data_IF_898902200365
#
_entry.id   IF_898902200365
#
_cell.length_a   1.000
_cell.length_b   1.000
_cell.length_c   1.000
_cell.angle_alpha   90.00
_cell.angle_beta   90.00
_cell.angle_gamma   90.00
#
_symmetry.space_group_name_H-M   'P 1'
#
loop_
_entity.id
_entity.type
_entity.pdbx_description
1 polymer ?
#
# COMPACT_ATOMS: atom_id res chain seq x y z
N UNK A 1 5.70 -10.84 -15.52
CA UNK A 1 4.97 -9.50 -15.68
C UNK A 1 5.47 -8.35 -15.94
N UNK A 2 5.40 -7.94 -16.95
CA UNK A 2 5.82 -6.44 -17.24
C UNK A 2 4.79 -5.58 -15.98
N UNK A 3 5.63 -4.75 -15.48
CA UNK A 3 4.57 -3.79 -14.77
C UNK A 3 4.52 -2.32 -15.55
N UNK A 4 3.64 -1.57 -15.68
CA UNK A 4 3.62 -0.33 -16.36
C UNK A 4 4.77 0.08 -15.01
N UNK A 5 5.25 1.18 -15.34
CA UNK A 5 6.69 1.96 -15.48
C UNK A 5 5.96 3.16 -14.99
N UNK A 6 5.75 3.30 -13.78
CA UNK A 6 4.59 4.69 -13.25
C UNK A 6 6.11 5.66 -13.29
N UNK A 7 5.69 7.27 -12.65
CA UNK A 7 6.17 8.37 -12.63
C UNK A 7 7.26 8.35 -11.39
N UNK A 8 8.68 8.90 -11.67
CA UNK A 8 9.12 8.74 -10.33
C UNK A 8 8.54 10.09 -9.47
N UNK A 9 8.61 10.00 -7.99
CA UNK A 9 8.22 11.03 -7.36
C UNK A 9 9.13 12.05 -7.11
N UNK A 10 9.15 13.18 -6.15
CA UNK A 10 9.93 14.37 -5.87
C UNK A 10 11.07 13.59 -4.88
N UNK A 11 11.55 12.25 -4.37
CA UNK A 11 12.05 12.10 -3.65
C UNK A 11 12.78 10.97 -4.20
N UNK A 12 12.65 10.59 -6.03
CA UNK A 12 13.08 9.99 -7.14
C UNK A 12 12.39 8.05 -6.64
N UNK A 13 11.80 8.12 -6.03
CA UNK A 13 11.05 6.88 -5.89
C UNK A 13 9.90 6.67 -7.10
N UNK A 14 10.12 5.00 -7.57
CA UNK A 14 9.68 5.19 -8.75
C UNK A 14 7.96 4.54 -8.43
N UNK A 15 7.23 5.17 -8.60
CA UNK A 15 5.62 4.97 -9.06
C UNK A 15 5.47 3.76 -9.35
N UNK A 16 4.55 2.27 -8.93
CA UNK A 16 3.67 1.17 -9.30
C UNK A 16 2.53 1.43 -8.98
N UNK A 17 1.64 1.23 -10.26
CA UNK A 17 0.12 1.33 -10.33
C UNK A 17 0.22 0.41 -11.08
N UNK A 18 -1.86 -0.20 -11.01
CA UNK A 18 -1.98 -1.12 -11.66
C UNK A 18 -2.15 -2.55 -11.69
N UNK A 19 -1.25 -3.24 -10.52
CA UNK A 19 -0.95 -4.75 -10.03
C UNK A 19 -2.41 -4.97 -10.23
N UNK A 20 -3.47 -4.46 -9.28
CA UNK A 20 -4.62 -4.89 -9.36
C UNK A 20 -5.16 -5.48 -10.55
N UNK A 21 -5.66 -4.48 -11.39
CA UNK A 21 -5.75 -4.24 -12.06
C UNK A 21 -5.84 -6.12 -13.42
N UNK A 22 -4.12 -6.19 -13.29
CA UNK A 22 -3.46 -6.37 -14.08
C UNK A 22 -4.12 -7.98 -13.35
N UNK A 23 -4.12 -8.32 -12.06
CA UNK A 23 -3.66 -10.08 -11.45
C UNK A 23 -5.31 -10.06 -11.51
N UNK A 24 -6.56 -8.90 -11.89
CA UNK A 24 -7.73 -9.21 -11.69
C UNK A 24 -7.74 -10.06 -13.16
N UNK A 25 -7.20 -9.19 -14.25
CA UNK A 25 -7.46 -9.88 -15.55
C UNK A 25 -6.97 -11.19 -16.05
N UNK A 26 -5.53 -11.51 -15.19
CA UNK A 26 -5.01 -13.12 -15.51
C UNK A 26 -6.30 -13.87 -14.15
N UNK A 27 -6.39 -13.68 -13.55
CA UNK A 27 -7.81 -14.31 -12.43
C UNK A 27 -8.41 -15.16 -13.53
N UNK A 28 -9.21 -13.85 -13.93
CA UNK A 28 -10.10 -14.14 -14.94
C UNK A 28 -10.15 -15.24 -16.15
N UNK A 29 -8.72 -14.78 -16.47
CA UNK A 29 -8.39 -15.86 -17.98
C UNK A 29 -7.98 -17.40 -17.41
N UNK A 30 -7.70 -17.28 -16.04
CA UNK A 30 -7.64 -18.52 -15.83
C UNK A 30 -8.61 -19.46 -14.86
N UNK A 31 -9.42 -18.31 -14.58
CA UNK A 31 -10.65 -19.32 -13.35
C UNK A 31 -11.85 -19.00 -14.21
N UNK A 32 -11.95 -18.49 -15.28
CA UNK A 32 -13.64 -18.02 -15.81
C UNK A 32 -14.13 -17.42 -15.11
N UNK A 33 -13.89 -16.72 -14.14
CA UNK A 33 -14.76 -16.28 -12.66
C UNK A 33 -14.85 -14.49 -12.53
N UNK A 34 -15.20 -13.70 -12.58
CA UNK A 34 -15.33 -12.54 -12.58
C UNK A 34 -14.59 -12.39 -11.66
N UNK A 35 -13.65 -11.25 -11.33
CA UNK A 35 -12.64 -11.12 -10.15
C UNK A 35 -12.46 -9.21 -10.62
N UNK A 36 -13.18 -8.23 -9.17
CA UNK A 36 -13.33 -7.27 -9.04
C UNK A 36 -12.35 -6.49 -8.35
N UNK A 37 -10.93 -5.83 -8.84
CA UNK A 37 -9.80 -4.98 -7.85
C UNK A 37 -10.51 -4.10 -7.15
N UNK A 38 -9.95 -3.68 -5.99
CA UNK A 38 -10.45 -3.04 -4.64
C UNK A 38 -8.82 -2.14 -4.50
N UNK A 39 -9.30 -0.55 -4.89
CA UNK A 39 -8.00 -0.08 -4.73
C UNK A 39 -7.97 1.04 -3.22
N UNK A 40 -7.44 0.68 -2.07
CA UNK A 40 -7.46 1.27 -0.64
C UNK A 40 -7.06 2.30 -0.14
N UNK A 41 -6.20 2.88 -1.46
CA UNK A 41 -5.20 4.09 -1.20
C UNK A 41 -5.38 4.82 -0.32
N UNK A 42 -6.55 5.37 -0.14
CA UNK A 42 -6.55 6.34 1.45
C UNK A 42 -7.52 5.84 1.93
N UNK A 43 -8.45 5.27 1.63
CA UNK A 43 -9.09 3.98 3.01
C UNK A 43 -8.13 3.81 4.10
N UNK A 44 -7.35 2.66 3.65
CA UNK A 44 -6.46 2.41 4.76
C UNK A 44 -5.38 3.01 5.18
N UNK A 45 -5.38 4.44 4.90
CA UNK A 45 -4.41 5.17 5.41
C UNK A 45 -5.00 6.35 6.52
N UNK A 46 -6.41 6.54 6.34
CA UNK A 46 -7.35 7.33 6.98
C UNK A 46 -8.07 6.71 8.30
N UNK A 47 -7.88 5.76 8.91
CA UNK A 47 -8.23 4.60 9.36
C UNK A 47 -7.74 5.11 10.91
N UNK A 48 -9.07 5.04 11.64
CA UNK A 48 -8.29 5.04 13.17
C UNK A 48 -7.28 4.10 13.50
N UNK A 49 -6.21 4.54 13.86
CA UNK A 49 -4.87 3.54 14.76
C UNK A 49 -5.50 2.86 15.84
N UNK A 50 -5.10 0.75 15.64
CA UNK A 50 -4.90 0.08 16.50
C UNK A 50 -4.46 0.63 17.89
N UNK A 51 -5.29 -0.49 18.73
CA UNK A 51 -4.17 -0.45 20.20
C UNK A 51 -2.62 -0.85 20.03
N UNK A 52 -2.50 -1.61 19.16
CA UNK A 52 -1.20 -1.73 19.05
C UNK A 52 -0.15 -0.56 18.40
N UNK A 53 -1.01 0.44 17.52
CA UNK A 53 0.14 0.97 16.49
C UNK A 53 0.06 2.44 17.55
N UNK A 54 -0.75 2.69 18.58
CA UNK A 54 -1.12 4.05 19.59
C UNK A 54 0.50 3.14 20.42
N UNK A 55 0.64 2.47 21.00
CA UNK A 55 1.20 1.95 21.63
C UNK A 55 2.64 2.29 21.27
N UNK A 56 2.74 1.17 20.38
CA UNK A 56 4.68 1.57 19.16
C UNK A 56 4.38 2.99 19.10
N UNK A 57 3.71 4.09 18.39
CA UNK A 57 4.04 5.23 18.08
C UNK A 57 4.61 6.16 19.46
N UNK A 58 3.90 5.72 20.76
CA UNK A 58 4.46 6.47 22.00
C UNK A 58 5.78 5.43 22.33
N UNK A 59 6.14 4.39 22.15
CA UNK A 59 7.46 4.08 22.13
C UNK A 59 8.21 4.32 21.47
N UNK A 60 8.24 4.88 19.82
CA UNK A 60 9.23 5.83 19.18
C UNK A 60 9.38 6.95 19.43
N UNK A 61 8.62 7.77 19.62
CA UNK A 61 8.16 8.96 20.47
C UNK A 61 9.42 9.10 21.65
N UNK A 62 8.97 8.63 22.55
CA UNK A 62 9.91 8.33 23.48
C UNK A 62 11.44 8.21 23.15
N UNK A 63 11.90 6.97 22.32
CA UNK A 63 12.81 6.55 22.06
C UNK A 63 14.07 7.83 21.45
N UNK A 64 13.08 8.85 20.60
CA UNK A 64 13.36 9.53 19.53
C UNK A 64 14.22 10.58 20.49
N UNK A 65 13.64 11.10 21.97
CA UNK A 65 13.96 11.73 22.69
C UNK A 65 15.20 11.39 23.54
N UNK A 66 15.30 9.78 23.62
CA UNK A 66 16.22 9.74 24.44
C UNK A 66 17.81 9.46 23.57
N UNK A 67 17.48 9.50 22.07
CA UNK A 67 18.50 9.33 21.28
C UNK A 67 19.27 10.92 20.70
N UNK A 68 18.83 12.21 20.80
CA UNK A 68 19.13 13.21 20.77
C UNK A 68 20.08 13.90 22.14
#
# INVERSE_FOLDING_TARGET
MQFEQGVKDIYGHERFAGVATQLSGELEQRLGKEARPVILGHVQRGGTPTAYDRVLATRFGWHAVEAA
#
